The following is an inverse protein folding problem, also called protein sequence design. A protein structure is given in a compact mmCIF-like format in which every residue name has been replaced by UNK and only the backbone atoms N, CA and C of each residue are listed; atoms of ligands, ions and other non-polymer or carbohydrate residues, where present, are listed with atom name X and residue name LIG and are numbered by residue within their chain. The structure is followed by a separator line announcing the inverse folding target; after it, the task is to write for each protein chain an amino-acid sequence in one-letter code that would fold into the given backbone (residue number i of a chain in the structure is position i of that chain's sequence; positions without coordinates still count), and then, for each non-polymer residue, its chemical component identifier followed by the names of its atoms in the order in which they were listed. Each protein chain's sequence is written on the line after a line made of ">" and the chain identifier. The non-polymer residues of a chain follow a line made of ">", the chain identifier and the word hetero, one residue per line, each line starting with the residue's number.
data_IF_070841690220
#
_entry.id   IF_070841690220
#
_cell.length_a   1.000
_cell.length_b   1.000
_cell.length_c   1.000
_cell.angle_alpha   90.00
_cell.angle_beta   90.00
_cell.angle_gamma   90.00
#
_symmetry.space_group_name_H-M   'P 1'
#
loop_
_entity.id
_entity.type
_entity.pdbx_description
1 polymer ?
#
# COMPACT_ATOMS: atom_id res chain seq x y z
N UNK A 1 51.48 -51.57 -4.69
CA UNK A 1 50.93 -52.54 -4.79
C UNK A 1 50.02 -52.80 -2.88
N UNK A 2 48.96 -53.25 -3.22
CA UNK A 2 48.00 -52.96 -2.48
C UNK A 2 48.12 -52.82 -0.43
N UNK A 3 47.61 -52.30 0.54
CA UNK A 3 47.25 -52.64 1.72
C UNK A 3 46.48 -51.58 2.10
N UNK A 4 45.15 -51.89 1.54
CA UNK A 4 44.18 -50.48 2.49
C UNK A 4 43.19 -51.34 3.53
N UNK A 5 43.69 -51.12 4.95
CA UNK A 5 43.12 -51.78 6.06
C UNK A 5 41.94 -50.77 6.50
N UNK A 6 41.14 -51.60 6.43
CA UNK A 6 39.63 -51.00 6.90
C UNK A 6 40.02 -51.63 8.92
N UNK A 7 39.53 -50.29 9.51
CA UNK A 7 38.99 -49.90 11.10
C UNK A 7 37.33 -49.63 10.88
N UNK A 8 36.54 -50.61 11.85
CA UNK A 8 35.40 -50.86 11.63
C UNK A 8 35.28 -50.85 12.92
N UNK A 9 34.09 -49.36 12.76
CA UNK A 9 33.18 -49.08 14.37
C UNK A 9 33.99 -48.09 15.29
N UNK A 10 32.55 -47.49 16.32
CA UNK A 10 31.14 -47.78 16.14
C UNK A 10 30.37 -46.35 15.38
N UNK A 11 29.00 -46.47 15.41
CA UNK A 11 27.65 -45.74 15.76
C UNK A 11 27.55 -44.73 16.76
N UNK A 12 27.55 -43.83 16.83
CA UNK A 12 27.33 -42.68 18.01
C UNK A 12 26.26 -41.32 17.30
N UNK A 13 25.06 -42.03 17.38
CA UNK A 13 24.15 -41.12 17.06
C UNK A 13 24.05 -40.15 18.20
N UNK A 14 24.25 -39.10 18.14
CA UNK A 14 23.87 -37.68 19.03
C UNK A 14 23.17 -37.12 18.58
N UNK A 15 21.61 -37.73 19.76
CA UNK A 15 20.60 -36.77 19.04
C UNK A 15 20.50 -35.35 19.54
N UNK A 16 20.35 -34.52 18.07
CA UNK A 16 19.86 -33.27 18.30
C UNK A 16 19.04 -33.31 18.87
N UNK A 17 18.20 -33.19 20.45
CA UNK A 17 16.82 -32.93 20.98
C UNK A 17 17.21 -31.54 22.06
N UNK A 18 17.44 -30.71 20.64
CA UNK A 18 16.83 -29.38 21.60
C UNK A 18 16.25 -28.28 21.02
N UNK A 19 15.06 -28.96 21.08
CA UNK A 19 13.30 -28.51 20.75
C UNK A 19 13.30 -27.22 21.80
N UNK A 20 13.69 -26.00 21.22
CA UNK A 20 13.09 -24.45 21.79
C UNK A 20 11.75 -24.40 21.33
N UNK A 21 10.74 -24.30 21.94
CA UNK A 21 9.47 -23.96 22.38
C UNK A 21 9.27 -22.61 21.40
N UNK A 22 8.91 -22.41 20.66
CA UNK A 22 7.96 -20.66 20.28
C UNK A 22 7.05 -21.54 19.72
N UNK A 23 6.07 -21.31 20.82
CA UNK A 23 4.27 -21.07 21.10
C UNK A 23 4.19 -19.48 20.48
N UNK A 24 4.38 -19.28 19.30
CA UNK A 24 3.67 -18.42 18.31
C UNK A 24 2.60 -18.59 17.68
N UNK A 25 1.37 -18.63 18.14
CA UNK A 25 0.67 -16.95 18.35
C UNK A 25 -0.35 -16.83 17.17
N UNK A 26 -1.19 -17.00 17.22
CA UNK A 26 -2.01 -16.50 15.53
C UNK A 26 -1.93 -16.20 14.44
N UNK A 27 -2.18 -16.95 13.67
CA UNK A 27 -2.11 -16.47 12.36
C UNK A 27 -3.39 -15.14 12.16
N UNK A 28 -3.03 -14.11 12.61
CA UNK A 28 -3.66 -12.91 11.99
C UNK A 28 -2.21 -12.23 10.95
N UNK A 29 -2.70 -12.13 9.96
CA UNK A 29 -1.85 -11.50 8.89
C UNK A 29 -2.32 -9.74 9.28
N UNK A 30 -0.87 -9.96 10.43
CA UNK A 30 -0.89 -7.96 11.24
C UNK A 30 0.18 -7.70 9.87
N UNK A 31 -0.51 -6.93 8.77
CA UNK A 31 -0.74 -6.12 8.02
C UNK A 31 0.61 -5.09 9.19
N UNK A 32 1.36 -4.60 8.89
CA UNK A 32 2.28 -3.58 9.74
C UNK A 32 1.88 -2.60 9.35
N UNK A 33 1.58 -1.13 10.36
CA UNK A 33 0.50 -0.09 9.84
C UNK A 33 2.02 0.58 9.33
N UNK A 34 2.23 2.00 8.63
CA UNK A 34 3.54 2.29 8.52
C UNK A 34 4.08 2.99 9.49
N UNK A 35 5.21 3.15 9.29
CA UNK A 35 6.22 4.37 9.78
C UNK A 35 6.07 5.70 9.46
N UNK A 36 6.40 6.74 10.04
CA UNK A 36 6.30 8.14 9.51
C UNK A 36 6.61 8.46 7.67
N UNK A 37 7.92 7.54 7.77
CA UNK A 37 8.80 7.66 6.24
C UNK A 37 7.67 7.07 5.27
N UNK A 38 7.29 5.81 5.70
CA UNK A 38 6.23 5.18 4.63
C UNK A 38 5.37 5.72 4.31
N UNK A 39 4.67 6.51 5.67
CA UNK A 39 3.73 7.09 4.95
C UNK A 39 3.42 8.56 4.82
N UNK A 40 5.16 8.98 4.57
CA UNK A 40 5.29 10.25 3.68
C UNK A 40 5.36 9.29 2.40
N UNK A 41 5.84 8.53 2.00
CA UNK A 41 6.55 8.24 0.81
C UNK A 41 5.41 7.79 -0.30
N UNK A 42 4.51 6.89 0.72
CA UNK A 42 3.30 6.61 0.08
C UNK A 42 2.41 7.60 0.10
N UNK A 43 2.06 8.67 1.20
CA UNK A 43 1.11 9.70 0.75
C UNK A 43 1.61 11.00 -0.36
N UNK A 44 2.83 10.98 -0.62
CA UNK A 44 3.32 11.88 -1.97
C UNK A 44 3.21 11.24 -3.03
N UNK A 45 3.38 9.81 -3.11
CA UNK A 45 2.82 9.17 -4.13
C UNK A 45 1.19 9.14 -5.13
N UNK A 46 0.68 8.73 -3.48
CA UNK A 46 -0.84 8.53 -3.76
C UNK A 46 -1.38 10.23 -4.41
N UNK A 47 -0.95 11.13 -3.60
CA UNK A 47 -1.16 12.83 -3.79
C UNK A 47 -0.67 13.27 -5.00
N UNK A 48 -0.10 12.86 -5.74
CA UNK A 48 0.32 13.18 -7.16
C UNK A 48 -0.46 12.09 -7.52
N UNK A 49 -0.33 10.97 -7.91
CA UNK A 49 -1.45 10.52 -8.36
C UNK A 49 -2.81 10.86 -8.34
N UNK A 50 -3.38 11.17 -7.29
CA UNK A 50 -4.58 11.47 -7.05
C UNK A 50 -4.93 12.58 -7.86
N UNK A 51 -3.88 13.90 -7.61
CA UNK A 51 -3.79 15.02 -8.34
C UNK A 51 -4.69 15.14 -9.95
N UNK A 52 -3.43 13.95 -10.37
CA UNK A 52 -3.27 13.48 -11.87
C UNK A 52 -4.70 13.36 -12.54
N UNK A 53 -5.00 12.27 -11.66
CA UNK A 53 -6.75 11.75 -11.93
C UNK A 53 -7.75 13.11 -12.18
N UNK A 54 -7.43 13.60 -10.95
CA UNK A 54 -8.76 14.26 -10.98
C UNK A 54 -8.37 15.62 -11.71
N UNK A 55 -7.23 16.42 -12.18
CA UNK A 55 -7.07 17.06 -13.07
C UNK A 55 -8.08 16.63 -14.99
N UNK A 56 -8.34 15.78 -14.40
CA UNK A 56 -9.02 15.71 -16.24
C UNK A 56 -10.51 15.97 -16.18
N UNK A 57 -10.94 15.98 -14.93
CA UNK A 57 -12.50 16.22 -14.45
C UNK A 57 -12.13 17.83 -14.33
N UNK A 58 -11.46 18.32 -13.22
CA UNK A 58 -10.95 19.85 -12.66
C UNK A 58 -10.12 20.48 -12.81
N UNK A 59 -9.09 21.13 -13.70
CA UNK A 59 -8.36 21.43 -13.09
C UNK A 59 -8.08 22.00 -11.62
N UNK A 60 -6.86 21.32 -10.82
CA UNK A 60 -6.38 22.07 -9.61
C UNK A 60 -5.53 23.41 -9.84
N UNK A 61 -6.40 24.48 -9.29
CA UNK A 61 -5.80 25.96 -9.14
C UNK A 61 -5.32 26.47 -7.86
N UNK A 62 -5.44 25.74 -6.95
CA UNK A 62 -4.98 26.20 -5.32
C UNK A 62 -4.60 25.08 -4.44
N UNK A 63 -4.79 25.16 -3.26
CA UNK A 63 -4.74 24.48 -2.45
C UNK A 63 -5.17 23.51 -2.25
N UNK A 64 -4.13 22.28 -1.93
CA UNK A 64 -4.35 20.87 -2.29
C UNK A 64 -4.24 20.22 -0.86
N UNK A 65 -4.50 19.08 -0.50
CA UNK A 65 -4.52 18.06 0.78
C UNK A 65 -4.88 17.24 0.84
N UNK A 66 -3.59 16.19 1.59
CA UNK A 66 -4.25 14.62 1.19
C UNK A 66 -4.36 14.27 2.54
N UNK A 67 -5.42 13.81 3.32
CA UNK A 67 -5.85 12.90 4.52
C UNK A 67 -5.28 11.76 4.20
N UNK A 68 -4.43 10.79 5.01
CA UNK A 68 -4.26 9.52 4.94
C UNK A 68 -4.67 8.72 6.06
N UNK A 69 -5.85 7.91 5.59
CA UNK A 69 -7.14 7.65 6.92
C UNK A 69 -6.51 6.16 7.45
N UNK A 70 -6.04 5.50 6.52
CA UNK A 70 -5.21 4.22 6.85
C UNK A 70 -4.16 3.74 5.72
N UNK A 71 -2.73 3.44 6.34
CA UNK A 71 -1.47 2.73 6.07
C UNK A 71 -0.80 1.35 6.57
N UNK A 72 -1.03 0.92 5.60
CA UNK A 72 -0.65 -0.93 6.08
C UNK A 72 0.13 -1.38 4.87
N UNK A 73 1.15 -1.53 5.61
CA UNK A 73 2.82 -2.30 4.86
C UNK A 73 1.90 -4.01 4.48
N UNK A 74 2.10 -4.87 3.43
CA UNK A 74 1.98 -5.92 3.42
C UNK A 74 2.51 -6.27 1.83
N UNK A 75 2.82 -7.27 1.55
CA UNK A 75 3.65 -8.34 0.45
C UNK A 75 4.33 -7.42 -0.25
N UNK A 76 5.32 -6.48 0.34
CA UNK A 76 6.08 -5.66 -0.90
C UNK A 76 5.35 -4.81 -1.05
N UNK A 77 4.14 -3.85 -0.70
CA UNK A 77 3.38 -2.74 -0.94
C UNK A 77 3.16 -1.83 0.24
N UNK A 78 2.73 -0.61 -0.04
CA UNK A 78 2.03 -0.15 0.94
C UNK A 78 0.79 0.25 0.32
N UNK A 79 -0.39 -0.31 0.95
CA UNK A 79 -2.12 -0.14 0.77
C UNK A 79 -2.17 1.25 1.52
N UNK A 80 -3.10 2.67 0.76
CA UNK A 80 -3.53 3.71 1.61
C UNK A 80 -5.01 4.16 1.51
N UNK A 81 -5.40 4.21 2.41
CA UNK A 81 -6.65 4.44 2.21
C UNK A 81 -6.79 5.98 2.32
N UNK A 82 -7.22 6.68 1.58
CA UNK A 82 -7.46 8.37 1.84
C UNK A 82 -7.75 9.29 1.24
N UNK A 83 -8.25 10.18 1.68
CA UNK A 83 -9.07 11.69 1.16
C UNK A 83 -8.37 12.54 0.39
N UNK A 84 -8.23 12.83 -0.82
CA UNK A 84 -7.77 13.98 -1.41
C UNK A 84 -8.70 15.32 -1.41
N UNK A 85 -8.14 16.08 -0.99
CA UNK A 85 -9.24 17.66 -0.85
C UNK A 85 -8.35 18.42 -2.29
N UNK A 86 -8.75 19.41 -2.72
CA UNK A 86 -8.07 20.53 -3.52
C UNK A 86 -9.46 21.51 -3.79
N UNK A 87 -8.45 22.52 -4.31
CA UNK A 87 -9.54 23.93 -4.97
C UNK A 87 -9.37 23.86 -6.31
N UNK A 88 -10.51 23.88 -6.92
CA UNK A 88 -10.18 24.59 -8.56
C UNK A 88 -10.80 25.54 -8.52
N UNK A 89 -11.74 25.55 -10.05
CA UNK A 89 -12.66 26.80 -10.28
C UNK A 89 -13.66 27.06 -9.71
N UNK A 90 -14.86 26.04 -9.56
CA UNK A 90 -16.25 26.24 -8.65
C UNK A 90 -15.60 25.72 -7.47
N UNK A 91 -14.24 25.60 -6.76
CA UNK A 91 -14.59 25.62 -4.83
C UNK A 91 -13.63 24.22 -4.71
N UNK A 92 -14.20 23.86 -3.49
CA UNK A 92 -13.63 22.78 -2.83
C UNK A 92 -14.03 21.80 -3.31
N UNK A 93 -12.98 20.69 -3.77
CA UNK A 93 -13.79 19.24 -4.32
C UNK A 93 -12.64 18.52 -3.56
N UNK A 94 -13.12 17.28 -3.75
CA UNK A 94 -12.62 15.84 -2.90
C UNK A 94 -13.35 14.35 -3.56
N UNK A 95 -11.93 13.58 -3.13
CA UNK A 95 -12.17 12.17 -3.81
C UNK A 95 -11.87 11.45 -2.22
N UNK A 96 -12.13 10.41 -2.14
CA UNK A 96 -11.73 9.29 -1.47
C UNK A 96 -11.65 8.29 -1.95
N UNK A 97 -10.62 6.76 -1.79
CA UNK A 97 -10.14 6.03 -2.28
C UNK A 97 -9.32 5.16 -1.18
N UNK A 98 -8.66 4.17 -2.34
CA UNK A 98 -7.44 3.43 -1.86
C UNK A 98 -6.50 3.48 -3.01
N UNK A 99 -5.40 2.78 -2.38
CA UNK A 99 -4.22 3.41 -3.71
C UNK A 99 -3.07 1.98 -2.70
N UNK A 100 -2.90 1.38 -3.99
CA UNK A 100 -1.38 0.74 -3.63
C UNK A 100 0.22 1.26 -4.24
N UNK A 101 0.66 1.69 -3.42
CA UNK A 101 2.20 1.70 -3.29
C UNK A 101 3.29 0.87 -3.91
N UNK A 102 4.05 1.08 -4.64
CA UNK A 102 5.34 -0.18 -4.70
C UNK A 102 6.74 0.60 -5.59
N UNK A 103 7.35 0.11 -4.45
CA UNK A 103 8.70 1.50 -4.70
C UNK A 103 8.48 2.85 -5.06
N UNK A 104 7.60 3.35 -3.91
CA UNK A 104 7.19 4.73 -3.83
C UNK A 104 6.25 5.27 -5.25
N UNK A 105 5.98 3.92 -6.13
CA UNK A 105 4.84 4.36 -7.24
C UNK A 105 3.42 3.97 -6.82
N UNK A 106 2.51 4.89 -7.45
CA UNK A 106 0.94 4.34 -7.28
C UNK A 106 0.76 2.90 -8.39
N UNK A 107 0.76 1.98 -7.65
CA UNK A 107 0.44 0.70 -9.09
C UNK A 107 -0.90 0.27 -9.41
N UNK A 108 -1.94 0.73 -8.59
CA UNK A 108 -3.56 0.65 -7.97
C UNK A 108 -4.08 1.98 -7.98
N UNK A 109 -5.06 2.52 -8.57
CA UNK A 109 -5.80 3.78 -7.49
C UNK A 109 -7.27 3.47 -7.76
N UNK A 110 -8.14 2.80 -7.04
CA UNK A 110 -9.48 2.98 -6.78
C UNK A 110 -10.34 4.24 -6.10
N UNK A 111 -11.13 5.21 -6.88
CA UNK A 111 -11.66 6.58 -6.10
C UNK A 111 -12.68 5.52 -6.03
N UNK A 112 -13.48 5.83 -4.58
CA UNK A 112 -14.86 4.96 -4.12
C UNK A 112 -15.87 6.52 -4.08
N UNK A 113 -15.54 7.52 -3.20
CA UNK A 113 -16.32 8.51 -3.19
C UNK A 113 -15.86 9.72 -3.96
N UNK A 114 -16.82 10.55 -4.45
CA UNK A 114 -16.16 11.97 -4.79
C UNK A 114 -17.18 13.15 -4.26
N UNK A 115 -16.45 14.40 -3.63
CA UNK A 115 -17.79 15.60 -3.42
C UNK A 115 -18.33 15.61 -4.65
N UNK A 116 -19.87 16.19 -4.46
CA UNK A 116 -21.18 16.87 -5.52
C UNK A 116 -20.41 17.75 -6.27
N UNK A 117 -19.84 18.22 -6.54
CA UNK A 117 -19.14 19.16 -7.05
C UNK A 117 -18.05 18.55 -8.52
N UNK A 118 -17.70 17.57 -7.66
CA UNK A 118 -16.66 16.87 -8.57
C UNK A 118 -17.30 15.60 -9.50
N UNK A 119 -18.50 15.26 -9.10
CA UNK A 119 -19.40 14.42 -9.54
C UNK A 119 -20.41 15.43 -10.53
N UNK A 120 -20.28 16.12 -10.59
CA UNK A 120 -20.85 17.16 -11.39
C UNK A 120 -20.04 17.54 -12.52
N UNK A 121 -19.07 17.82 -12.10
CA UNK A 121 -17.98 18.37 -13.24
C UNK A 121 -17.58 17.46 -14.25
N UNK A 122 -17.16 15.90 -13.61
CA UNK A 122 -17.21 14.49 -14.30
C UNK A 122 -18.20 14.24 -14.97
N UNK A 123 -19.44 14.14 -14.85
CA UNK A 123 -20.30 13.94 -15.55
C UNK A 123 -20.54 15.00 -16.68
N UNK A 124 -20.41 16.37 -16.65
CA UNK A 124 -20.21 16.75 -17.75
C UNK A 124 -19.25 17.03 -18.99
N UNK A 125 -18.40 16.24 -18.11
CA UNK A 125 -16.88 16.24 -19.63
C UNK A 125 -17.28 14.70 -19.71
N UNK A 126 -18.08 13.70 -19.42
CA UNK A 126 -18.80 12.77 -19.20
C UNK A 126 -17.24 11.43 -18.85
N UNK A 127 -16.67 12.19 -18.01
CA UNK A 127 -15.45 10.74 -16.77
C UNK A 127 -16.32 10.47 -16.06
N UNK A 128 -16.31 9.00 -15.65
CA UNK A 128 -16.17 7.98 -14.59
C UNK A 128 -15.18 7.56 -13.78
N UNK A 129 -15.24 9.15 -13.04
CA UNK A 129 -13.61 8.96 -12.37
C UNK A 129 -13.86 7.78 -10.55
N UNK A 130 -15.31 7.38 -10.22
CA UNK A 130 -15.47 6.42 -9.01
C UNK A 130 -15.47 5.16 -9.92
N UNK A 131 -14.78 4.40 -9.42
CA UNK A 131 -14.61 2.37 -9.87
C UNK A 131 -15.27 1.92 -8.75
N UNK A 132 -16.72 2.02 -9.06
CA UNK A 132 -17.62 0.59 -7.94
C UNK A 132 -17.54 -0.76 -8.42
#
# INVERSE_FOLDING_TARGET
>A
MQKFALAHRPFRSLLVAGAVLVSAGVAGHAFAECEEAEETIAGKAVATAAAAKVSTAVAVTGKQMLDVVECNIGSGSIMVVFKYNFLGADGLYWIQGSAKVKAGMVTEMQVKHLSPNLTAASAAKGLKLASN
#
